data_IF_125920210018
#
_entry.id   IF_125920210018
#
_cell.length_a   1.000
_cell.length_b   1.000
_cell.length_c   1.000
_cell.angle_alpha   90.00
_cell.angle_beta   90.00
_cell.angle_gamma   90.00
#
_symmetry.space_group_name_H-M   'P 1'
#
loop_
_entity.id
_entity.type
_entity.pdbx_description
1 polymer ?
#
# COMPACT_ATOMS: atom_id res chain seq x y z
N UNK A 1 4.08 -42.37 -4.31
CA UNK A 1 3.55 -41.01 -3.47
C UNK A 1 4.46 -39.77 -3.08
N UNK A 2 3.60 -39.23 -4.52
CA UNK A 2 3.88 -38.03 -5.28
C UNK A 2 4.54 -36.25 -4.06
N UNK A 3 5.47 -36.17 -4.23
CA UNK A 3 5.67 -34.44 -3.52
C UNK A 3 4.65 -33.53 -3.44
N UNK A 4 4.62 -33.01 -2.10
CA UNK A 4 3.73 -31.69 -1.88
C UNK A 4 4.24 -30.44 -2.72
N UNK A 5 2.78 -29.76 -3.55
CA UNK A 5 2.98 -28.75 -4.19
C UNK A 5 3.27 -27.64 -3.59
N UNK A 6 4.13 -26.69 -3.44
CA UNK A 6 4.27 -25.23 -2.88
C UNK A 6 3.22 -24.49 -3.40
N UNK A 7 2.57 -23.79 -2.19
CA UNK A 7 1.23 -22.90 -2.62
C UNK A 7 1.80 -21.43 -2.49
N UNK A 8 1.50 -20.70 -3.33
CA UNK A 8 1.94 -19.24 -4.33
C UNK A 8 1.70 -18.45 -2.94
N UNK A 9 2.63 -18.48 -2.30
CA UNK A 9 2.48 -17.10 -1.68
C UNK A 9 2.27 -15.50 -2.31
N UNK A 10 0.98 -15.35 -2.93
CA UNK A 10 0.62 -14.30 -3.56
C UNK A 10 -0.29 -13.71 -2.78
N UNK A 11 -0.33 -12.45 -2.27
CA UNK A 11 -1.41 -11.60 -1.58
C UNK A 11 -0.75 -10.88 -0.44
N UNK A 12 -1.04 -10.08 -0.86
CA UNK A 12 -0.17 -9.27 0.62
C UNK A 12 -0.08 -9.40 2.02
N UNK A 13 1.03 -9.68 2.89
CA UNK A 13 1.07 -8.96 4.13
C UNK A 13 1.98 -8.55 4.69
N UNK A 14 2.15 -7.15 4.40
CA UNK A 14 3.69 -6.38 4.80
C UNK A 14 3.54 -6.44 6.37
N UNK A 15 4.47 -6.75 7.06
CA UNK A 15 4.63 -6.53 8.49
C UNK A 15 4.64 -4.67 9.17
N UNK A 16 4.20 -4.36 10.13
CA UNK A 16 4.35 -3.35 10.39
C UNK A 16 5.95 -2.33 9.85
N UNK A 17 7.14 -3.09 10.26
CA UNK A 17 8.51 -2.61 10.05
C UNK A 17 8.18 -2.74 8.50
N UNK A 18 7.63 -3.32 7.87
CA UNK A 18 8.05 -3.53 5.92
C UNK A 18 7.28 -1.97 5.50
N UNK A 19 6.19 -1.51 6.63
CA UNK A 19 5.54 -0.62 5.90
C UNK A 19 6.00 0.92 6.57
N UNK A 20 6.95 1.14 7.50
CA UNK A 20 7.24 1.85 8.10
C UNK A 20 8.82 1.83 6.87
N UNK A 21 9.57 0.70 7.21
CA UNK A 21 10.43 0.78 5.83
C UNK A 21 9.88 1.45 4.45
N UNK A 22 9.29 1.21 4.30
CA UNK A 22 8.52 1.59 2.66
C UNK A 22 8.25 3.05 2.81
N UNK A 23 7.87 3.54 4.09
CA UNK A 23 7.00 5.08 4.70
C UNK A 23 8.49 6.23 4.54
N UNK A 24 9.60 4.93 4.84
CA UNK A 24 10.86 6.31 5.13
C UNK A 24 11.45 6.16 3.83
N UNK A 25 11.43 5.57 2.89
CA UNK A 25 11.59 5.48 1.82
C UNK A 25 10.91 6.44 0.84
N UNK A 26 9.72 6.71 0.75
CA UNK A 26 8.91 7.76 0.41
C UNK A 26 9.61 8.98 0.95
N UNK A 27 9.74 9.50 2.58
CA UNK A 27 10.17 10.19 2.57
C UNK A 27 11.58 11.11 2.24
N UNK A 28 12.85 10.04 1.79
CA UNK A 28 14.04 10.26 1.05
C UNK A 28 13.58 10.44 -0.26
N UNK A 29 12.39 10.07 -0.78
CA UNK A 29 12.64 10.41 -2.10
C UNK A 29 11.95 11.69 -2.19
N UNK A 30 11.18 11.91 -1.16
CA UNK A 30 10.24 13.65 -1.23
C UNK A 30 11.01 14.25 -1.37
N UNK A 31 12.45 14.55 -0.01
CA UNK A 31 13.26 14.85 -0.49
C UNK A 31 14.15 15.32 -1.53
N UNK A 32 14.16 14.37 -2.01
CA UNK A 32 14.85 13.97 -3.09
C UNK A 32 14.27 15.06 -4.35
N UNK A 33 12.84 15.58 -4.44
CA UNK A 33 12.12 16.02 -5.42
C UNK A 33 12.38 17.32 -4.84
N UNK A 34 12.21 17.66 -3.58
CA UNK A 34 12.47 19.07 -3.32
C UNK A 34 14.13 19.84 -3.91
N UNK A 35 14.98 18.68 -3.31
CA UNK A 35 16.30 18.67 -3.82
C UNK A 35 16.25 19.38 -5.59
N UNK A 36 15.63 18.86 -6.33
CA UNK A 36 15.86 18.76 -7.68
C UNK A 36 14.71 20.27 -8.25
N UNK A 37 14.13 20.60 -7.61
CA UNK A 37 13.33 21.55 -7.41
C UNK A 37 14.22 22.90 -7.53
N UNK A 38 14.46 22.38 -6.35
CA UNK A 38 15.71 23.90 -5.50
C UNK A 38 17.19 23.91 -6.84
N UNK A 39 17.17 22.71 -7.21
CA UNK A 39 18.35 22.87 -8.72
C UNK A 39 17.72 22.67 -10.05
N UNK A 40 16.14 23.28 -9.83
CA UNK A 40 16.12 23.56 -11.36
C UNK A 40 15.43 22.76 -12.20
N UNK A 41 15.58 21.23 -12.34
CA UNK A 41 16.49 20.16 -12.35
C UNK A 41 14.89 20.22 -13.73
N UNK A 42 15.22 19.43 -14.64
CA UNK A 42 14.13 19.30 -15.93
C UNK A 42 12.59 18.86 -15.85
N UNK A 43 11.57 19.33 -15.30
CA UNK A 43 10.34 19.34 -15.23
C UNK A 43 9.77 17.76 -15.39
N UNK A 44 9.96 17.29 -16.50
CA UNK A 44 9.56 16.10 -16.85
C UNK A 44 10.04 14.80 -15.78
N UNK A 45 11.49 15.09 -15.69
CA UNK A 45 11.93 14.22 -14.65
C UNK A 45 11.69 14.27 -13.51
N UNK A 46 11.32 15.50 -12.77
CA UNK A 46 10.77 16.21 -11.51
C UNK A 46 8.95 15.17 -11.31
N UNK A 47 8.46 14.97 -12.26
CA UNK A 47 6.92 14.32 -12.88
C UNK A 47 7.15 12.82 -12.97
N UNK A 48 8.27 12.44 -13.02
CA UNK A 48 8.81 11.23 -13.05
C UNK A 48 8.73 10.16 -11.98
N UNK A 49 9.79 11.09 -11.07
CA UNK A 49 9.94 10.77 -9.45
C UNK A 49 8.41 11.24 -8.83
N UNK A 50 7.85 12.26 -8.98
CA UNK A 50 6.59 12.13 -8.71
C UNK A 50 5.76 10.78 -8.81
N UNK A 51 5.52 10.34 -9.89
CA UNK A 51 4.89 9.30 -10.11
C UNK A 51 5.53 8.34 -9.45
N UNK A 52 7.22 8.17 -9.07
CA UNK A 52 7.79 6.81 -8.47
C UNK A 52 6.88 6.59 -6.98
N UNK A 53 6.80 7.89 -6.40
CA UNK A 53 6.53 8.15 -5.55
C UNK A 53 4.95 7.33 -4.69
N UNK A 54 3.92 8.20 -5.79
CA UNK A 54 2.79 8.01 -6.07
C UNK A 54 2.66 5.78 -5.82
N UNK A 55 3.20 6.12 -7.12
CA UNK A 55 3.53 3.88 -6.92
C UNK A 55 4.04 3.86 -5.60
N UNK A 56 4.78 4.27 -5.01
CA UNK A 56 5.37 3.70 -3.92
C UNK A 56 4.36 3.76 -2.49
N UNK A 57 3.68 4.53 -2.25
CA UNK A 57 2.12 4.84 -1.09
C UNK A 57 1.25 3.90 -1.66
N UNK A 58 0.98 3.45 -3.36
CA UNK A 58 -0.14 2.77 -3.41
C UNK A 58 0.20 1.18 -2.65
N UNK A 59 1.55 0.82 -2.65
CA UNK A 59 2.18 -0.27 -2.36
C UNK A 59 1.81 -0.14 -0.90
N UNK A 60 1.85 0.63 0.09
CA UNK A 60 1.46 1.12 1.48
C UNK A 60 0.22 0.59 1.72
N UNK A 61 -0.76 1.29 0.75
CA UNK A 61 -1.82 1.30 0.86
C UNK A 61 -2.58 0.07 1.08
N UNK A 62 -2.11 -0.64 0.07
CA UNK A 62 -2.69 -2.16 -0.44
C UNK A 62 -2.04 -3.06 0.62
N UNK A 63 -0.91 -2.65 1.49
CA UNK A 63 -0.32 -3.63 2.20
C UNK A 63 -1.35 -3.45 3.77
N UNK A 64 -1.59 -2.07 4.07
CA UNK A 64 -2.57 -1.63 4.96
C UNK A 64 -4.04 -2.44 4.75
N UNK A 65 -4.58 -2.56 3.55
CA UNK A 65 -5.61 -2.55 3.48
C UNK A 65 -5.33 -3.88 3.41
N UNK A 66 -4.51 -4.84 2.97
CA UNK A 66 -4.75 -6.69 3.25
C UNK A 66 -4.67 -6.87 4.89
N UNK A 67 -3.98 -6.24 5.46
CA UNK A 67 -3.96 -6.46 6.77
C UNK A 67 -5.23 -6.23 7.69
N UNK A 68 -5.58 -5.12 7.48
CA UNK A 68 -7.13 -4.87 7.55
C UNK A 68 -7.95 -6.28 7.05
N UNK A 69 -8.17 -6.12 6.01
CA UNK A 69 -8.94 -7.35 5.41
C UNK A 69 -8.22 -8.97 6.36
N UNK A 70 -7.44 -9.16 6.78
CA UNK A 70 -7.58 -10.70 7.66
C UNK A 70 -7.81 -10.01 8.74
N UNK A 71 -7.85 -9.33 9.51
CA UNK A 71 -8.07 -8.88 10.62
C UNK A 71 -9.79 -8.73 11.14
N UNK A 72 -10.53 -8.00 10.08
CA UNK A 72 -11.75 -8.15 9.83
C UNK A 72 -12.32 -9.49 9.39
N UNK A 73 -11.77 -10.32 8.88
CA UNK A 73 -12.35 -11.16 8.51
C UNK A 73 -12.35 -12.15 9.43
N UNK A 74 -11.28 -12.01 10.63
CA UNK A 74 -10.99 -12.83 11.63
C UNK A 74 -11.62 -12.40 12.92
N UNK A 75 -11.95 -11.51 13.12
CA UNK A 75 -12.63 -11.15 14.39
C UNK A 75 -14.23 -10.27 13.85
N UNK A 76 -14.44 -9.89 12.68
CA UNK A 76 -15.70 -9.02 12.51
C UNK A 76 -16.70 -10.28 12.27
N UNK A 77 -16.40 -11.82 12.05
CA UNK A 77 -16.90 -12.99 11.74
C UNK A 77 -17.29 -13.03 13.25
N UNK A 78 -16.35 -13.50 13.94
CA UNK A 78 -16.81 -13.45 15.62
C UNK A 78 -17.71 -12.73 16.21
N UNK A 79 -17.35 -11.37 15.97
CA UNK A 79 -18.67 -10.16 16.58
C UNK A 79 -19.59 -10.08 15.48
N UNK A 80 -20.51 -10.67 14.81
CA UNK A 80 -21.14 -10.42 14.05
C UNK A 80 -21.44 -9.39 13.12
N UNK A 81 -20.00 -8.64 12.84
CA UNK A 81 -19.95 -7.41 12.03
C UNK A 81 -19.00 -7.08 10.58
N UNK A 82 -19.13 -8.37 10.23
CA UNK A 82 -18.54 -8.64 9.12
C UNK A 82 -18.61 -7.48 7.74
N UNK A 83 -20.44 -7.54 7.69
CA UNK A 83 -20.49 -6.64 6.52
C UNK A 83 -20.15 -5.25 6.66
N UNK A 84 -20.76 -4.70 7.80
CA UNK A 84 -20.22 -3.28 8.38
C UNK A 84 -18.82 -2.83 8.18
N UNK A 85 -17.53 -4.01 8.55
CA UNK A 85 -16.10 -3.63 8.40
C UNK A 85 -15.88 -3.85 6.85
N UNK A 86 -16.90 -4.86 6.08
CA UNK A 86 -16.45 -5.05 4.67
C UNK A 86 -17.17 -3.53 3.91
N UNK A 87 -17.95 -3.30 4.51
CA UNK A 87 -18.26 -1.81 3.33
C UNK A 87 -17.58 -0.90 4.05
N UNK A 88 -17.09 -0.72 5.26
CA UNK A 88 -15.91 0.28 5.42
C UNK A 88 -14.52 0.06 4.74
N UNK A 89 -13.82 -1.59 4.56
CA UNK A 89 -13.00 -1.75 3.20
C UNK A 89 -13.31 -1.10 1.78
N UNK A 90 -15.18 -1.44 1.86
CA UNK A 90 -14.51 -1.16 -0.03
C UNK A 90 -14.83 0.54 -0.07
N UNK A 91 -15.28 1.11 1.21
CA UNK A 91 -15.22 2.39 0.84
C UNK A 91 -14.05 2.76 0.43
N UNK A 92 -12.95 2.80 1.48
CA UNK A 92 -11.36 2.77 1.66
C UNK A 92 -10.60 2.23 0.15
N UNK A 93 -11.03 1.25 -0.46
CA UNK A 93 -10.85 0.99 -2.01
C UNK A 93 -11.40 1.72 -2.80
N UNK A 94 -12.25 2.37 -2.32
CA UNK A 94 -12.83 3.22 -3.82
C UNK A 94 -12.23 4.67 -3.72
N UNK A 95 -11.74 5.00 -2.47
CA UNK A 95 -11.27 6.59 -2.30
C UNK A 95 -9.53 6.24 -3.08
N UNK A 96 -9.12 4.86 -2.47
CA UNK A 96 -7.93 4.70 -3.24
C UNK A 96 -7.50 4.86 -5.01
N UNK A 97 -8.65 3.82 -5.53
CA UNK A 97 -8.69 3.99 -7.00
C UNK A 97 -9.43 5.01 -7.55
N UNK A 98 -10.03 5.95 -6.98
CA UNK A 98 -10.40 7.32 -7.45
C UNK A 98 -9.63 8.42 -8.08
N UNK A 99 -8.36 7.76 -7.94
CA UNK A 99 -6.53 8.50 -7.98
C UNK A 99 -6.40 8.43 -9.24
N UNK A 100 -6.43 7.34 -10.12
CA UNK A 100 -6.10 7.47 -11.84
C UNK A 100 -6.94 8.10 -12.80
#
# INVERSE_FOLDING_TARGET
MTTPTPNPTRGYTASKDQLLARLRRVEGQVRGIEKMVDEDRYCIDVLTQISAIQAALDKVALGLLDGHARHCMREGAAEGRADEMATEMMAAVGRLMKRG
#
